data_IF_848492607730
#
_entry.id   IF_848492607730
#
_cell.length_a   1.000
_cell.length_b   1.000
_cell.length_c   1.000
_cell.angle_alpha   90.00
_cell.angle_beta   90.00
_cell.angle_gamma   90.00
#
_symmetry.space_group_name_H-M   'P 1'
#
loop_
_entity.id
_entity.type
_entity.pdbx_description
1 polymer ?
#
# COMPACT_ATOMS: atom_id res chain seq x y z
N UNK A 1 -10.25 -2.21 -1.91
CA UNK A 1 -9.20 -2.15 -0.46
C UNK A 1 -8.10 -2.22 -0.80
N UNK A 2 -7.13 -1.27 -0.02
CA UNK A 2 -5.94 -0.78 -0.39
C UNK A 2 -5.07 -2.42 -0.87
N UNK A 3 -4.84 -3.65 -0.03
CA UNK A 3 -4.55 -4.19 -0.20
C UNK A 3 -4.67 -5.15 -1.52
N UNK A 4 -6.05 -5.24 -2.51
CA UNK A 4 -6.23 -5.63 -3.79
C UNK A 4 -5.70 -4.83 -5.05
N UNK A 5 -5.54 -2.91 -4.94
CA UNK A 5 -4.91 -2.27 -5.44
C UNK A 5 -3.68 -2.02 -5.48
N UNK A 6 -2.81 -2.36 -4.56
CA UNK A 6 -1.41 -2.96 -4.40
C UNK A 6 -0.61 -4.23 -4.90
N UNK A 7 -2.19 -5.38 -5.32
CA UNK A 7 -1.42 -6.29 -5.83
C UNK A 7 -1.53 -6.06 -7.34
N UNK A 8 -2.42 -5.56 -7.32
CA UNK A 8 -2.50 -5.87 -9.24
C UNK A 8 -1.71 -4.22 -9.56
N UNK A 9 -0.89 -3.42 -8.62
CA UNK A 9 0.25 -2.80 -9.11
C UNK A 9 1.77 -3.62 -9.27
N UNK A 10 1.88 -4.77 -8.59
CA UNK A 10 2.54 -5.74 -8.26
C UNK A 10 2.66 -6.60 -9.88
N UNK A 11 1.22 -7.01 -9.93
CA UNK A 11 1.69 -7.88 -11.11
C UNK A 11 1.58 -7.24 -12.04
N UNK A 12 0.90 -6.11 -12.37
CA UNK A 12 1.56 -5.20 -13.63
C UNK A 12 2.60 -4.90 -13.65
N UNK A 13 3.37 -5.10 -12.70
CA UNK A 13 5.00 -4.25 -12.64
C UNK A 13 6.14 -5.83 -12.84
N UNK A 14 5.24 -6.92 -13.18
CA UNK A 14 5.82 -8.26 -13.37
C UNK A 14 6.28 -9.03 -12.13
N UNK A 15 5.41 -8.82 -10.79
CA UNK A 15 5.79 -9.74 -9.77
C UNK A 15 5.16 -10.98 -9.91
N UNK A 16 5.31 -11.90 -9.22
CA UNK A 16 4.61 -13.01 -9.42
C UNK A 16 4.24 -12.93 -7.79
N UNK A 17 2.91 -12.57 -7.61
CA UNK A 17 1.66 -11.86 -6.62
C UNK A 17 0.86 -13.28 -6.29
N UNK A 18 0.79 -13.47 -4.77
CA UNK A 18 -0.22 -14.24 -4.35
C UNK A 18 -0.60 -13.28 -2.74
N UNK A 19 -2.26 -13.82 -3.33
CA UNK A 19 -3.13 -12.97 -2.31
C UNK A 19 -3.63 -13.61 -1.24
N UNK A 20 -3.32 -12.88 0.01
CA UNK A 20 -4.05 -14.02 1.14
C UNK A 20 -5.11 -13.03 1.63
N UNK A 21 -6.37 -13.60 1.44
CA UNK A 21 -7.38 -12.77 2.33
C UNK A 21 -8.87 -14.17 2.06
N UNK A 22 -9.81 -13.12 2.79
CA UNK A 22 -11.37 -13.83 3.18
C UNK A 22 -11.95 -13.68 2.69
N UNK A 23 -13.46 -13.58 1.92
CA UNK A 23 -13.91 -13.46 1.14
C UNK A 23 -15.44 -13.91 1.60
N UNK A 24 -16.80 -13.63 1.06
CA UNK A 24 -17.85 -14.72 1.42
C UNK A 24 -18.20 -14.92 0.36
N UNK A 25 -19.20 -15.82 -0.46
CA UNK A 25 -19.78 -16.50 -0.96
C UNK A 25 -20.24 -15.60 -1.58
N UNK A 26 -20.38 -14.57 -2.26
CA UNK A 26 -21.48 -13.51 -2.37
C UNK A 26 -21.26 -12.78 -3.71
N UNK A 27 -21.48 -11.67 -4.49
CA UNK A 27 -21.16 -11.78 -5.84
C UNK A 27 -20.08 -10.38 -5.45
N UNK A 28 -19.77 -9.90 -4.19
CA UNK A 28 -18.41 -9.05 -3.71
C UNK A 28 -16.95 -9.56 -4.02
N UNK A 29 -17.25 -11.29 -3.32
CA UNK A 29 -16.42 -12.03 -3.11
C UNK A 29 -16.26 -12.36 -4.34
N UNK A 30 -16.84 -12.95 -4.92
CA UNK A 30 -16.76 -13.78 -6.67
C UNK A 30 -16.39 -12.86 -7.33
N UNK A 31 -16.58 -11.38 -7.54
CA UNK A 31 -15.93 -10.20 -8.29
C UNK A 31 -14.50 -9.55 -7.44
N UNK A 32 -14.36 -9.72 -6.17
CA UNK A 32 -12.58 -9.90 -6.05
C UNK A 32 -12.01 -10.90 -6.34
N UNK A 33 -12.31 -12.06 -5.98
CA UNK A 33 -11.56 -13.06 -6.51
C UNK A 33 -11.19 -13.12 -8.30
N UNK A 34 -12.23 -12.71 -9.31
CA UNK A 34 -12.35 -12.97 -10.52
C UNK A 34 -11.16 -11.80 -11.19
N UNK A 35 -11.44 -10.57 -10.31
CA UNK A 35 -10.86 -9.24 -10.74
C UNK A 35 -9.15 -9.72 -10.32
N UNK A 36 -8.73 -9.93 -9.39
CA UNK A 36 -6.99 -10.73 -8.83
C UNK A 36 -7.16 -11.84 -10.20
N UNK A 37 -7.93 -12.78 -10.66
CA UNK A 37 -7.74 -13.65 -11.66
C UNK A 37 -7.32 -12.76 -12.33
N UNK A 38 -8.29 -11.87 -13.19
CA UNK A 38 -7.71 -11.43 -14.59
C UNK A 38 -6.69 -10.87 -14.48
N UNK A 39 -6.24 -10.11 -13.06
CA UNK A 39 -4.69 -9.40 -13.24
C UNK A 39 -3.71 -11.05 -12.67
N UNK A 40 -3.50 -12.31 -13.11
CA UNK A 40 -3.01 -13.28 -13.18
C UNK A 40 -1.97 -12.82 -11.78
N UNK A 41 -3.29 -12.74 -10.84
CA UNK A 41 -2.52 -12.95 -9.13
C UNK A 41 -2.69 -13.94 -8.64
N UNK A 42 -2.41 -14.67 -7.88
CA UNK A 42 -2.50 -16.48 -7.46
C UNK A 42 -3.09 -16.50 -6.42
N UNK A 43 -4.67 -16.36 -6.58
CA UNK A 43 -5.58 -16.53 -5.52
C UNK A 43 -5.83 -17.66 -4.48
N UNK A 44 -5.08 -18.80 -4.63
CA UNK A 44 -5.16 -20.50 -3.95
C UNK A 44 -5.37 -19.87 -2.80
N UNK A 45 -4.79 -18.69 -1.98
CA UNK A 45 -4.74 -18.73 -0.62
C UNK A 45 -5.43 -17.72 -0.26
N UNK A 46 -7.24 -17.21 -1.46
CA UNK A 46 -7.83 -16.62 -0.96
C UNK A 46 -9.31 -17.44 -0.59
N UNK A 47 -9.66 -17.44 1.03
CA UNK A 47 -10.67 -18.58 1.55
C UNK A 47 -11.92 -17.43 0.73
N UNK A 48 -13.14 -19.04 0.34
CA UNK A 48 -13.92 -18.93 -0.08
C UNK A 48 -15.37 -19.16 1.39
N UNK A 49 -16.22 -18.08 2.23
CA UNK A 49 -16.60 -18.89 3.44
C UNK A 49 -17.64 -18.31 2.71
N UNK A 50 -18.85 -19.28 2.71
CA UNK A 50 -20.37 -19.39 2.96
C UNK A 50 -21.01 -18.17 3.79
N UNK A 51 -20.64 -18.45 4.73
CA UNK A 51 -21.02 -17.93 6.30
C UNK A 51 -20.75 -16.65 6.67
N UNK A 52 -19.95 -15.95 5.40
CA UNK A 52 -19.49 -14.62 6.05
C UNK A 52 -19.80 -14.08 4.72
N UNK A 53 -19.59 -12.54 5.01
CA UNK A 53 -19.85 -11.25 3.89
C UNK A 53 -18.75 -10.83 3.42
N UNK A 54 -18.58 -10.45 2.20
CA UNK A 54 -17.59 -9.52 1.85
C UNK A 54 -17.69 -8.35 2.20
N UNK A 55 -16.59 -7.04 2.42
CA UNK A 55 -16.57 -6.09 2.36
C UNK A 55 -16.99 -5.38 1.03
N UNK A 56 -17.75 -4.31 0.86
CA UNK A 56 -17.73 -3.54 -0.05
C UNK A 56 -17.63 -2.01 0.02
N UNK A 57 -17.30 -1.34 -0.71
CA UNK A 57 -17.94 0.55 -0.38
C UNK A 57 -18.66 0.94 -1.72
N UNK A 58 -19.72 1.57 -1.69
CA UNK A 58 -20.55 2.49 -2.72
C UNK A 58 -19.74 3.81 -2.83
N UNK A 59 -18.88 4.52 -4.00
CA UNK A 59 -18.14 5.61 -4.14
C UNK A 59 -19.04 6.16 -4.59
N UNK A 60 -19.69 7.53 -4.18
CA UNK A 60 -20.64 8.48 -4.80
C UNK A 60 -19.20 9.81 -5.32
N UNK A 61 -19.34 9.77 -6.59
CA UNK A 61 -18.47 10.71 -6.97
C UNK A 61 -19.46 12.24 -7.53
N UNK A 62 -18.68 13.41 -6.68
CA UNK A 62 -19.64 14.32 -7.38
C UNK A 62 -18.56 15.29 -8.57
N UNK A 63 -19.42 15.98 -9.25
CA UNK A 63 -18.94 16.81 -10.58
C UNK A 63 -17.48 17.27 -10.43
N UNK A 64 -17.32 17.70 -8.92
CA UNK A 64 -16.37 18.76 -8.24
C UNK A 64 -14.84 17.53 -8.29
N UNK A 65 -15.04 16.38 -8.39
CA UNK A 65 -14.00 15.75 -7.84
C UNK A 65 -13.88 15.26 -6.55
N UNK A 66 -14.82 15.74 -5.56
CA UNK A 66 -15.42 15.45 -4.15
C UNK A 66 -16.13 13.53 -4.51
N UNK A 67 -15.99 13.64 -2.91
CA UNK A 67 -16.63 12.06 -3.35
C UNK A 67 -16.86 11.97 -1.73
N UNK A 68 -17.76 10.94 -1.79
CA UNK A 68 -18.50 10.35 -0.44
C UNK A 68 -18.11 8.78 -0.60
N UNK A 69 -17.93 8.15 0.68
CA UNK A 69 -17.98 6.67 0.84
C UNK A 69 -18.49 6.17 1.82
N UNK A 70 -19.39 5.27 1.11
CA UNK A 70 -20.71 4.70 2.37
C UNK A 70 -19.69 3.18 2.15
N UNK A 71 -19.49 2.97 3.24
CA UNK A 71 -18.37 1.53 3.80
C UNK A 71 -18.81 0.24 4.25
N UNK A 72 -18.97 -0.64 3.66
CA UNK A 72 -20.06 -1.86 4.27
C UNK A 72 -18.45 -2.70 4.89
N UNK A 73 -18.55 -3.21 6.11
CA UNK A 73 -17.04 -3.99 6.12
C UNK A 73 -17.59 -5.18 6.03
N UNK A 74 -18.64 -5.67 5.62
CA UNK A 74 -19.18 -6.83 5.92
C UNK A 74 -18.61 -8.00 6.93
N UNK A 75 -18.52 -9.22 7.06
CA UNK A 75 -17.95 -10.14 8.19
C UNK A 75 -16.82 -11.08 7.89
N UNK A 76 -16.62 -11.16 6.82
CA UNK A 76 -15.11 -11.57 6.19
C UNK A 76 -13.84 -11.24 6.68
N UNK A 77 -13.32 -11.35 7.85
CA UNK A 77 -12.25 -10.99 8.21
C UNK A 77 -11.32 -12.26 8.49
N UNK A 78 -10.06 -11.74 8.74
CA UNK A 78 -9.03 -12.70 8.26
C UNK A 78 -8.46 -13.27 9.62
N UNK A 79 -8.42 -14.70 10.18
CA UNK A 79 -8.01 -15.28 11.34
C UNK A 79 -7.06 -16.29 11.05
N UNK A 80 -6.39 -16.57 12.58
CA UNK A 80 -5.01 -17.59 12.31
C UNK A 80 -5.45 -18.66 11.48
N UNK A 81 -6.61 -19.20 11.95
CA UNK A 81 -6.88 -20.89 10.98
C UNK A 81 -7.02 -20.48 9.38
N UNK A 82 -7.20 -19.50 8.80
CA UNK A 82 -7.02 -19.02 7.39
C UNK A 82 -5.54 -19.25 6.98
N UNK A 83 -4.44 -18.96 8.03
CA UNK A 83 -3.29 -18.66 7.35
C UNK A 83 -2.17 -19.93 7.61
N UNK A 84 -1.46 -20.19 6.61
CA UNK A 84 -1.03 -21.08 6.44
C UNK A 84 0.92 -20.42 6.88
N UNK A 85 1.11 -20.05 8.24
CA UNK A 85 1.93 -19.31 8.45
C UNK A 85 3.73 -20.37 7.88
N UNK A 86 3.23 -21.77 7.97
CA UNK A 86 4.70 -22.30 6.92
C UNK A 86 4.91 -22.28 5.63
N UNK A 87 4.36 -21.31 5.23
CA UNK A 87 4.35 -20.93 3.38
C UNK A 87 4.05 -18.98 3.55
N UNK A 88 4.80 -18.46 4.30
CA UNK A 88 5.20 -17.31 4.73
C UNK A 88 6.99 -17.17 3.73
N UNK A 89 6.58 -17.87 2.36
CA UNK A 89 7.74 -17.70 1.84
C UNK A 89 8.45 -17.10 1.00
N UNK A 90 8.35 -15.97 0.84
CA UNK A 90 8.23 -14.99 -0.14
C UNK A 90 9.67 -13.81 -0.14
N UNK A 91 10.23 -13.03 -1.31
CA UNK A 91 10.95 -11.97 -1.00
C UNK A 91 10.39 -11.30 -0.15
N UNK A 92 9.12 -10.63 -0.45
CA UNK A 92 8.53 -9.61 -0.16
C UNK A 92 6.99 -9.70 0.55
N UNK A 93 6.81 -9.15 1.60
CA UNK A 93 5.45 -9.00 2.19
C UNK A 93 4.78 -7.70 1.98
N UNK A 94 3.50 -7.55 1.29
CA UNK A 94 3.24 -5.79 1.51
C UNK A 94 1.95 -6.37 2.55
N UNK A 95 1.91 -6.10 3.65
CA UNK A 95 0.72 -5.71 5.08
C UNK A 95 -0.03 -4.13 4.38
N UNK A 96 -1.29 -3.95 4.33
CA UNK A 96 -2.32 -3.06 4.82
C UNK A 96 -2.73 -3.16 5.81
N UNK A 97 -4.18 -3.39 5.82
CA UNK A 97 -5.35 -4.00 7.35
C UNK A 97 -5.36 -5.11 7.10
N UNK A 98 -5.68 -5.69 8.16
CA UNK A 98 -5.30 -6.66 8.96
C UNK A 98 -6.69 -7.21 9.44
N UNK A 99 -7.32 -6.20 10.37
CA UNK A 99 -8.41 -5.82 11.51
C UNK A 99 -7.98 -6.74 12.48
N UNK A 100 -7.31 -7.51 12.97
CA UNK A 100 -6.60 -7.92 14.13
C UNK A 100 -4.97 -7.46 14.59
N UNK A 101 -5.19 -7.03 15.41
CA UNK A 101 -3.11 -6.54 16.23
C UNK A 101 -2.94 -8.01 16.36
N UNK A 102 -3.25 -8.73 17.23
CA UNK A 102 -2.52 -10.22 17.31
C UNK A 102 -2.11 -10.66 15.98
N UNK A 103 -3.17 -11.25 15.19
CA UNK A 103 -2.75 -11.39 14.13
C UNK A 103 -1.55 -10.87 13.10
N UNK A 104 -1.89 -9.80 12.75
CA UNK A 104 -0.83 -8.95 11.91
C UNK A 104 0.75 -8.92 12.56
N UNK A 105 0.48 -9.03 14.07
CA UNK A 105 1.85 -8.70 14.45
C UNK A 105 2.35 -10.75 14.47
N UNK A 106 1.24 -11.52 14.88
CA UNK A 106 1.91 -13.16 14.11
C UNK A 106 2.55 -13.45 13.23
N UNK A 107 1.78 -12.57 11.75
CA UNK A 107 2.21 -12.35 10.72
C UNK A 107 3.16 -12.02 10.54
N UNK A 108 3.62 -10.05 10.75
CA UNK A 108 4.70 -9.77 10.63
C UNK A 108 6.02 -10.48 10.99
N UNK A 109 5.87 -11.19 12.48
CA UNK A 109 6.70 -11.81 13.21
C UNK A 109 7.70 -13.14 12.49
N UNK A 110 6.42 -14.01 12.13
CA UNK A 110 6.71 -14.70 11.17
C UNK A 110 7.51 -14.82 10.23
N UNK A 111 7.05 -13.68 9.44
CA UNK A 111 7.57 -13.36 7.87
C UNK A 111 8.90 -12.57 8.58
N UNK A 112 9.13 -12.14 9.28
CA UNK A 112 10.79 -11.58 9.45
C UNK A 112 11.39 -12.43 9.96
N UNK A 113 11.51 -13.73 10.98
CA UNK A 113 11.90 -15.11 10.99
C UNK A 113 12.33 -15.85 10.23
N UNK A 114 11.79 -15.72 8.92
CA UNK A 114 11.84 -16.50 7.57
C UNK A 114 12.88 -15.55 6.84
N UNK A 115 12.67 -14.44 7.44
CA UNK A 115 13.74 -13.17 6.56
C UNK A 115 13.13 -12.69 5.26
N UNK A 116 11.89 -12.48 5.03
CA UNK A 116 10.93 -12.23 4.67
C UNK A 116 11.10 -10.61 5.07
N UNK A 117 11.41 -9.71 3.18
CA UNK A 117 11.16 -8.15 3.60
C UNK A 117 9.80 -7.76 3.92
N UNK A 118 9.24 -6.84 4.74
CA UNK A 118 7.96 -6.48 5.32
C UNK A 118 7.75 -5.22 4.55
N UNK A 119 6.90 -4.85 3.77
CA UNK A 119 6.21 -3.40 3.33
C UNK A 119 5.05 -3.12 4.33
N UNK A 120 4.48 -1.96 4.94
CA UNK A 120 3.46 -1.54 6.02
C UNK A 120 3.11 -0.83 5.71
N UNK A 121 2.02 -0.69 5.41
CA UNK A 121 1.25 0.53 4.80
C UNK A 121 -0.26 0.20 5.66
N UNK A 122 -0.23 1.20 7.23
CA UNK A 122 -1.43 0.72 7.99
C UNK A 122 -2.39 1.29 7.53
N UNK A 123 -3.87 0.77 7.56
CA UNK A 123 -4.86 1.53 7.70
C UNK A 123 -5.67 2.09 8.26
N UNK A 124 -7.22 1.83 9.09
CA UNK A 124 -7.42 2.91 10.05
C UNK A 124 -7.74 1.99 11.16
N UNK A 125 -7.89 0.81 11.06
CA UNK A 125 -8.12 0.16 12.21
C UNK A 125 -6.72 0.05 13.10
N UNK A 126 -5.29 -0.17 12.46
CA UNK A 126 -3.92 -0.63 12.86
C UNK A 126 -3.53 1.31 13.88
N UNK A 127 -4.01 2.22 12.49
CA UNK A 127 -3.73 3.50 13.38
C UNK A 127 -4.64 4.12 14.33
N UNK A 128 -5.95 2.95 14.79
CA UNK A 128 -6.54 3.54 16.24
C UNK A 128 -5.60 2.69 17.18
N UNK A 129 -4.92 1.78 16.99
CA UNK A 129 -4.11 0.92 17.72
C UNK A 129 -2.87 1.14 17.85
N UNK A 130 -2.09 2.76 18.00
CA UNK A 130 -1.20 3.21 17.89
C UNK A 130 -0.20 2.62 18.53
N UNK A 131 0.12 2.22 19.55
CA UNK A 131 1.23 1.31 20.36
C UNK A 131 1.29 0.27 19.68
N UNK A 132 0.58 -0.52 19.73
CA UNK A 132 1.01 -2.09 19.00
C UNK A 132 1.40 -2.15 17.70
N UNK A 133 0.44 -0.70 16.70
CA UNK A 133 1.30 -0.35 15.51
C UNK A 133 2.70 -0.16 15.15
N UNK A 134 3.27 0.45 16.01
CA UNK A 134 4.44 1.21 16.40
C UNK A 134 5.29 0.10 16.46
N UNK A 135 5.10 -0.76 17.61
CA UNK A 135 5.36 -2.26 18.44
C UNK A 135 6.12 -2.82 16.92
N UNK A 136 5.29 -3.24 16.09
CA UNK A 136 5.23 -3.78 14.97
C UNK A 136 5.92 -3.67 14.06
N UNK A 137 7.00 -1.73 13.91
CA UNK A 137 8.05 -1.47 13.06
C UNK A 137 9.74 -2.00 13.01
N UNK A 138 9.73 -2.99 14.47
CA UNK A 138 10.33 -3.85 14.37
C UNK A 138 11.42 -5.08 13.78
N UNK A 139 9.73 -5.25 12.89
CA UNK A 139 9.57 -5.95 12.13
C UNK A 139 9.87 -5.55 10.71
N UNK A 140 9.58 -4.31 10.28
CA UNK A 140 9.24 -3.45 8.90
C UNK A 140 10.16 -3.38 8.64
N UNK A 141 10.72 -3.78 7.16
CA UNK A 141 11.73 -3.28 6.21
C UNK A 141 11.71 -1.75 5.67
N UNK A 142 10.05 -1.71 4.94
CA UNK A 142 9.57 -0.62 4.60
C UNK A 142 8.00 -0.49 5.46
N UNK A 143 8.50 0.99 5.87
CA UNK A 143 7.32 1.44 6.19
C UNK A 143 6.54 3.42 5.44
N UNK A 144 5.25 2.80 5.16
CA UNK A 144 4.93 3.66 3.98
C UNK A 144 3.63 4.57 5.07
N UNK A 145 3.12 5.88 4.73
CA UNK A 145 2.37 6.41 5.17
C UNK A 145 2.38 8.23 5.14
N UNK A 146 1.01 8.24 5.31
CA UNK A 146 0.44 10.06 4.92
C UNK A 146 0.95 10.79 6.01
N UNK A 147 1.06 12.54 5.74
CA UNK A 147 1.76 13.02 6.77
C UNK A 147 1.21 13.12 7.90
N UNK A 148 -0.89 12.86 7.95
CA UNK A 148 -1.29 12.98 8.85
C UNK A 148 -1.04 11.66 9.90
N UNK A 149 -1.04 10.43 8.82
CA UNK A 149 -0.95 9.22 9.79
C UNK A 149 0.83 9.22 10.35
N UNK A 150 2.15 9.91 9.86
CA UNK A 150 3.17 9.94 10.59
C UNK A 150 3.23 10.98 11.83
N UNK A 151 2.30 11.57 11.70
CA UNK A 151 2.39 13.13 12.98
C UNK A 151 1.79 11.78 14.47
N UNK A 152 1.12 11.20 14.12
CA UNK A 152 0.98 9.85 15.24
C UNK A 152 1.78 8.76 15.89
N UNK A 153 2.71 8.70 14.91
CA UNK A 153 4.20 7.93 15.29
C UNK A 153 5.21 8.97 15.82
N UNK A 154 5.40 10.21 15.45
CA UNK A 154 6.79 10.85 15.63
C UNK A 154 6.19 12.25 15.58
N UNK A 155 6.70 12.99 16.36
CA UNK A 155 6.88 14.82 16.05
C UNK A 155 7.22 15.44 14.99
N UNK A 156 6.67 16.42 13.98
CA UNK A 156 7.11 16.97 12.99
C UNK A 156 6.11 17.78 12.35
N UNK A 157 7.18 18.84 11.54
CA UNK A 157 5.88 20.03 11.24
C UNK A 157 6.45 19.91 9.46
N UNK A 158 7.22 18.89 9.16
CA UNK A 158 7.20 19.08 7.70
C UNK A 158 7.73 17.29 7.68
N UNK A 159 6.97 16.91 6.35
CA UNK A 159 7.12 15.84 5.24
C UNK A 159 8.47 15.13 5.74
N UNK A 160 9.53 16.00 5.77
CA UNK A 160 11.15 15.41 5.69
C UNK A 160 11.30 15.48 7.20
N UNK A 161 11.26 16.03 8.46
CA UNK A 161 11.43 15.94 9.63
C UNK A 161 10.86 14.56 9.78
N UNK A 162 9.51 14.41 9.89
CA UNK A 162 8.72 12.87 9.69
C UNK A 162 9.27 11.84 9.27
N UNK A 163 9.63 11.46 8.29
CA UNK A 163 10.40 11.02 7.57
C UNK A 163 11.98 10.40 7.95
N UNK A 164 12.24 11.86 8.45
CA UNK A 164 13.82 11.36 8.84
C UNK A 164 14.14 11.09 10.58
N UNK A 165 13.15 11.24 11.25
CA UNK A 165 12.81 10.38 12.44
C UNK A 165 11.91 8.87 12.53
N UNK A 166 11.43 8.74 11.24
CA UNK A 166 10.45 7.23 11.34
C UNK A 166 11.45 6.79 10.61
N UNK A 167 12.65 7.18 9.89
CA UNK A 167 14.11 6.26 9.38
C UNK A 167 14.76 5.60 10.54
N UNK A 168 14.59 6.16 11.73
CA UNK A 168 15.45 5.48 12.85
C UNK A 168 14.58 4.14 13.35
N UNK A 169 13.43 3.71 12.63
CA UNK A 169 13.22 2.63 13.05
C UNK A 169 13.13 1.40 11.83
N UNK A 170 13.38 1.81 10.75
CA UNK A 170 13.06 1.14 9.50
C UNK A 170 13.64 1.68 8.42
N UNK A 171 14.31 0.29 7.68
CA UNK A 171 15.43 0.56 6.78
C UNK A 171 14.66 1.97 5.44
N UNK A 172 13.74 1.89 4.99
CA UNK A 172 12.87 2.48 4.37
C UNK A 172 11.65 3.20 4.88
N UNK A 173 11.66 4.80 4.44
CA UNK A 173 10.65 5.15 5.06
C UNK A 173 10.16 6.12 3.51
N UNK A 174 8.35 5.75 3.53
CA UNK A 174 7.86 6.93 2.80
C UNK A 174 6.44 7.51 3.29
N UNK A 175 6.82 8.71 3.03
CA UNK A 175 5.93 9.79 3.96
C UNK A 175 5.27 11.10 2.57
N UNK A 176 4.01 10.80 2.38
CA UNK A 176 3.23 11.33 1.10
C UNK A 176 2.39 12.58 1.66
N UNK A 177 2.41 13.53 1.05
CA UNK A 177 1.32 14.65 1.49
C UNK A 177 0.22 15.13 0.60
N UNK A 178 -0.23 14.12 -0.58
CA UNK A 178 -0.96 14.64 -1.76
C UNK A 178 -0.69 14.82 -2.72
N UNK A 179 -1.19 16.01 -2.80
CA UNK A 179 -0.62 16.95 -3.77
C UNK A 179 0.95 17.73 -3.73
N UNK A 180 0.59 17.84 -2.06
CA UNK A 180 2.02 18.88 -1.74
C UNK A 180 4.01 18.20 -2.05
N UNK A 181 3.71 16.44 -2.72
CA UNK A 181 4.58 15.97 -2.91
C UNK A 181 4.59 14.77 -1.73
N UNK A 182 6.30 14.36 -1.54
CA UNK A 182 6.28 13.42 -1.03
C UNK A 182 7.74 13.07 -0.36
N UNK A 183 8.53 12.18 0.41
CA UNK A 183 9.59 12.29 0.68
C UNK A 183 10.30 10.56 1.02
N UNK A 184 11.06 10.18 0.48
CA UNK A 184 11.68 8.71 0.64
C UNK A 184 12.71 8.70 1.57
N UNK A 185 13.29 7.76 2.33
CA UNK A 185 14.22 8.10 2.91
C UNK A 185 14.65 6.51 3.06
N UNK A 186 15.89 6.30 3.19
CA UNK A 186 16.72 5.20 3.25
C UNK A 186 18.11 5.13 4.62
N UNK A 187 17.88 6.36 5.45
CA UNK A 187 18.09 6.73 6.77
C UNK A 187 19.71 7.42 6.75
N UNK A 188 20.01 7.61 5.22
CA UNK A 188 21.21 8.16 4.73
C UNK A 188 21.06 9.87 4.55
N UNK A 189 19.67 9.71 3.52
CA UNK A 189 19.46 10.95 2.23
C UNK A 189 18.05 10.54 2.50
N UNK A 190 17.24 11.97 2.39
CA UNK A 190 15.91 12.13 2.15
C UNK A 190 16.00 12.63 0.59
N UNK A 191 15.03 12.24 -0.50
CA UNK A 191 14.80 12.21 -1.31
C UNK A 191 12.93 12.50 -1.71
N UNK A 192 13.23 14.16 -1.17
CA UNK A 192 11.63 15.06 -1.86
C UNK A 192 11.73 14.97 -3.44
N UNK A 193 10.54 14.45 -3.58
CA UNK A 193 9.42 14.88 -5.19
C UNK A 193 8.52 15.36 -4.85
N UNK A 194 8.26 15.99 -5.66
CA UNK A 194 6.93 16.77 -6.57
C UNK A 194 5.88 15.96 -6.49
N UNK A 195 4.92 15.84 -8.12
CA UNK A 195 4.27 15.36 -8.23
C UNK A 195 4.03 15.99 -9.88
N UNK A 196 3.29 14.74 -10.10
CA UNK A 196 3.28 15.23 -11.61
C UNK A 196 1.70 15.84 -12.19
N UNK A 197 1.60 17.10 -12.65
CA UNK A 197 0.45 17.76 -12.80
C UNK A 197 -0.01 18.06 -14.20
N UNK A 198 0.88 16.85 -15.38
CA UNK A 198 0.05 16.77 -16.56
C UNK A 198 -0.98 16.11 -16.70
N UNK A 199 -2.31 15.68 -15.71
CA UNK A 199 -3.69 15.42 -16.32
C UNK A 199 -4.43 15.67 -15.07
N UNK A 200 -6.01 15.68 -15.94
CA UNK A 200 -7.26 15.86 -15.11
C UNK A 200 -6.87 14.90 -14.21
N UNK A 201 -7.35 15.54 -12.84
CA UNK A 201 -7.87 14.36 -11.80
C UNK A 201 -9.06 14.51 -11.80
N UNK A 202 -9.61 13.14 -12.46
CA UNK A 202 -10.97 12.74 -12.33
C UNK A 202 -11.59 11.71 -10.92
N UNK A 203 -11.24 11.14 -10.44
CA UNK A 203 -10.96 10.21 -9.47
C UNK A 203 -9.67 10.19 -8.32
N UNK A 204 -9.88 10.58 -7.12
CA UNK A 204 -8.79 10.89 -6.32
C UNK A 204 -8.76 9.06 -5.83
N UNK A 205 -9.43 8.25 -5.87
CA UNK A 205 -9.74 6.64 -5.25
C UNK A 205 -8.89 6.15 -5.91
N UNK A 206 -8.02 5.49 -5.03
CA UNK A 206 -6.41 4.28 -5.18
C UNK A 206 -5.31 5.12 -5.57
N UNK A 207 -5.31 6.55 -5.79
CA UNK A 207 -4.11 7.16 -6.25
C UNK A 207 -2.67 7.04 -4.45
N UNK A 208 -2.98 6.89 -3.13
CA UNK A 208 -2.37 6.83 -2.27
C UNK A 208 -1.66 5.21 -2.26
N UNK A 209 -2.72 4.52 -2.58
CA UNK A 209 -1.96 2.77 -2.90
C UNK A 209 -1.63 2.42 -4.36
N UNK A 210 -1.65 3.46 -5.19
CA UNK A 210 -1.08 3.23 -6.35
C UNK A 210 0.52 4.14 -5.84
N UNK A 211 0.59 4.72 -5.42
CA UNK A 211 1.89 5.59 -5.41
C UNK A 211 2.62 4.54 -4.25
N UNK A 212 2.08 4.17 -2.69
CA UNK A 212 2.56 3.99 -2.30
C UNK A 212 3.26 2.06 -3.34
N UNK A 213 2.47 1.67 -3.08
CA UNK A 213 2.79 0.35 -3.89
C UNK A 213 3.52 0.00 -5.26
N UNK A 214 3.70 1.90 -5.83
CA UNK A 214 3.97 1.53 -6.96
C UNK A 214 5.85 2.08 -6.54
N UNK A 215 6.22 2.66 -5.20
CA UNK A 215 6.79 2.50 -4.83
C UNK A 215 7.73 1.35 -3.67
N UNK A 216 7.12 0.58 -3.05
CA UNK A 216 7.41 -0.55 -3.29
C UNK A 216 7.78 -1.41 -3.76
N UNK A 217 7.33 -1.82 -4.61
CA UNK A 217 7.83 -2.50 -6.30
C UNK A 217 8.87 -2.34 -6.36
N UNK A 218 9.68 -0.65 -6.84
CA UNK A 218 10.35 -0.07 -7.11
C UNK A 218 11.77 -0.84 -6.50
N UNK A 219 11.50 -0.84 -5.26
CA UNK A 219 12.51 -1.00 -3.75
C UNK A 219 12.49 -2.87 -4.19
N UNK A 220 11.77 -3.01 -4.16
CA UNK A 220 11.62 -4.88 -4.35
C UNK A 220 12.55 -5.20 -5.46
N UNK A 221 12.12 -4.11 -6.50
CA UNK A 221 13.32 -4.58 -7.73
C UNK A 221 14.49 -4.57 -7.73
N UNK A 222 15.10 -3.60 -6.61
CA UNK A 222 16.31 -3.21 -6.37
C UNK A 222 16.72 -1.67 -7.43
N UNK A 223 15.94 -0.89 -7.45
CA UNK A 223 15.44 0.48 -7.56
C UNK A 223 16.34 1.63 -6.88
N UNK A 224 16.68 2.47 -7.19
CA UNK A 224 17.04 3.86 -5.98
C UNK A 224 15.65 4.38 -5.31
N UNK A 225 15.98 4.97 -4.77
CA UNK A 225 14.84 5.81 -4.00
C UNK A 225 14.17 6.87 -5.04
N UNK A 226 14.83 7.46 -6.18
CA UNK A 226 14.52 7.79 -7.08
C UNK A 226 13.90 7.53 -8.17
N UNK A 227 14.44 6.25 -8.32
CA UNK A 227 13.22 5.92 -9.15
C UNK A 227 12.40 5.38 -8.95
N UNK A 228 11.91 4.85 -7.67
CA UNK A 228 11.09 3.99 -6.55
C UNK A 228 10.02 5.50 -6.54
N UNK A 229 10.51 6.81 -6.17
CA UNK A 229 9.59 7.41 -6.27
C UNK A 229 8.89 8.22 -7.25
N UNK A 230 9.77 8.66 -8.21
CA UNK A 230 9.13 9.18 -9.46
C UNK A 230 8.16 7.75 -9.92
N UNK A 231 8.35 7.25 -10.05
CA UNK A 231 7.12 5.53 -10.21
C UNK A 231 6.40 5.81 -9.60
N UNK A 232 6.35 5.39 -8.02
CA UNK A 232 4.88 5.61 -7.78
C UNK A 232 4.07 7.16 -7.77
N UNK A 233 5.03 8.49 -7.95
CA UNK A 233 4.34 10.02 -8.49
C UNK A 233 3.55 9.47 -9.68
N UNK A 234 4.42 8.77 -10.67
CA UNK A 234 3.54 8.08 -12.10
C UNK A 234 2.41 7.96 -12.00
N UNK A 235 2.88 6.42 -11.23
CA UNK A 235 1.42 5.56 -10.86
C UNK A 235 0.33 6.38 -10.65
N UNK A 236 0.52 6.90 -9.51
CA UNK A 236 -0.34 7.39 -9.08
C UNK A 236 -1.31 8.90 -10.03
N UNK A 237 -0.60 8.94 -10.27
CA UNK A 237 -1.26 10.25 -11.57
C UNK A 237 -1.71 9.50 -12.47
N UNK A 238 -1.12 8.45 -13.07
CA UNK A 238 -1.97 7.37 -13.81
C UNK A 238 -3.72 7.33 -13.65
N UNK A 239 -3.64 6.93 -12.42
CA UNK A 239 -4.86 6.14 -11.79
C UNK A 239 -5.96 7.68 -11.60
N UNK A 240 -5.27 8.67 -10.92
CA UNK A 240 -6.26 9.92 -11.02
C UNK A 240 -6.55 10.64 -12.12
N UNK A 241 -6.09 10.29 -13.30
CA UNK A 241 -6.44 10.37 -14.42
C UNK A 241 -8.14 9.72 -15.31
N UNK A 242 -8.39 8.04 -14.24
CA UNK A 242 -9.63 8.05 -14.64
C UNK A 242 -10.51 7.35 -13.48
N UNK A 243 -11.73 7.11 -13.18
CA UNK A 243 -12.62 6.28 -12.82
C UNK A 243 -11.93 5.03 -12.51
N UNK A 244 -11.92 4.82 -11.31
CA UNK A 244 -11.82 3.66 -10.78
C UNK A 244 -10.33 3.05 -10.00
N UNK A 245 -10.01 2.81 -9.13
CA UNK A 245 -8.70 2.38 -8.01
C UNK A 245 -7.53 1.92 -8.41
N UNK A 246 -8.19 1.26 -9.66
CA UNK A 246 -7.23 0.33 -10.86
C UNK A 246 -6.96 0.38 -11.78
N UNK A 247 -7.83 1.49 -12.85
CA UNK A 247 -7.97 1.67 -14.27
C UNK A 247 -7.02 1.73 -14.69
N UNK A 248 -6.17 2.85 -14.52
CA UNK A 248 -4.81 3.25 -15.37
C UNK A 248 -3.73 2.72 -14.29
N UNK A 249 -3.07 2.01 -13.33
CA UNK A 249 -2.38 1.33 -13.32
C UNK A 249 -1.44 1.13 -13.79
N UNK A 250 -0.14 1.52 -14.10
CA UNK A 250 0.88 1.35 -14.70
C UNK A 250 1.33 -0.43 -14.99
N UNK A 251 1.06 -0.26 -16.39
CA UNK A 251 1.91 -1.63 -16.54
C UNK A 251 3.45 -1.92 -17.64
N UNK A 252 4.15 -2.71 -16.65
CA UNK A 252 5.72 -2.57 -17.97
C UNK A 252 6.60 -2.00 -17.48
N UNK A 253 7.39 -1.55 -18.36
CA UNK A 253 8.59 -0.40 -18.61
C UNK A 253 7.49 0.29 -19.39
N UNK A 254 7.20 1.92 -18.28
CA UNK A 254 6.89 3.11 -19.00
C UNK A 254 8.01 4.00 -19.22
N UNK A 255 7.97 4.56 -20.04
CA UNK A 255 8.61 5.49 -19.95
C UNK A 255 8.27 6.45 -19.29
N UNK A 256 8.73 6.93 -18.07
CA UNK A 256 8.32 8.25 -17.33
C UNK A 256 8.84 9.47 -18.20
N UNK A 257 8.04 10.99 -17.50
CA UNK A 257 8.85 12.08 -17.85
C UNK A 257 9.75 12.40 -16.81
N UNK A 258 10.68 12.92 -17.04
CA UNK A 258 11.21 13.40 -15.70
C UNK A 258 11.01 14.41 -14.74
N UNK A 259 11.28 14.02 -13.45
CA UNK A 259 10.23 14.78 -12.31
C UNK A 259 11.31 15.25 -11.26
N UNK A 260 11.25 16.87 -11.41
CA UNK A 260 12.50 17.33 -9.96
C UNK A 260 12.63 17.02 -8.53
N UNK A 261 13.64 15.88 -8.45
CA UNK A 261 13.91 15.38 -6.76
C UNK A 261 15.01 16.72 -6.42
N UNK A 262 14.79 16.73 -5.49
CA UNK A 262 15.47 17.46 -4.13
C UNK A 262 16.41 16.04 -3.49
N UNK A 263 17.44 16.05 -3.15
CA UNK A 263 18.17 14.81 -2.71
C UNK A 263 18.77 15.71 -1.25
N UNK A 264 18.77 15.51 -0.07
CA UNK A 264 19.27 16.17 0.97
C UNK A 264 20.09 14.83 2.01
N UNK A 265 21.50 15.37 2.33
CA UNK A 265 21.98 14.12 3.59
C UNK A 265 21.29 14.38 4.88
N UNK A 266 21.02 13.36 5.59
CA UNK A 266 20.30 13.55 7.24
C UNK A 266 21.47 13.62 8.23
#
# INVERSE_FOLDING_TARGET
GNAPNAAVTFARQGAEVSFISVVGDDPAGQTIVRVLDDEHINTSKVLIDKKLKSSFSTIMLAPSGERTILDYPGTAFLKDEHINFSNLDSDWLYVSSVGSMPLITKIMKRAHENGVNIAFNPASYELKNLQECADLLQYVTLFAVNKEEAKKFVDGNTIQELAAKLSESVKYTLVSDGPHGSVATDGLRLVTAGMYEDVPVIDRTGAGDAFTSGFVIKIAQGKSLEEAITFGSANSTSVVGAIGSKTNILKGNVKLHDMPLTITRI
#
